data_IF_407713344296
#
_entry.id   IF_407713344296
#
_cell.length_a   1.000
_cell.length_b   1.000
_cell.length_c   1.000
_cell.angle_alpha   90.00
_cell.angle_beta   90.00
_cell.angle_gamma   90.00
#
_symmetry.space_group_name_H-M   'P 1'
#
loop_
_entity.id
_entity.type
_entity.pdbx_description
1 polymer ?
#
# COMPACT_ATOMS: atom_id res chain seq x y z
N UNK A 1 -18.93 12.25 -4.55
CA UNK A 1 -18.78 12.65 -6.00
C UNK A 1 -17.18 11.58 -6.58
N UNK A 2 -16.06 11.57 -6.19
CA UNK A 2 -15.22 10.70 -6.41
C UNK A 2 -15.25 9.08 -7.12
N UNK A 3 -16.01 8.82 -6.18
CA UNK A 3 -16.50 7.35 -6.37
C UNK A 3 -17.57 7.01 -7.33
N UNK A 4 -18.41 7.98 -7.87
CA UNK A 4 -19.42 8.09 -8.81
C UNK A 4 -18.52 8.51 -10.26
N UNK A 5 -17.49 9.00 -10.10
CA UNK A 5 -16.63 9.59 -11.33
C UNK A 5 -15.59 8.39 -11.43
N UNK A 6 -15.30 8.11 -10.61
CA UNK A 6 -13.64 6.67 -10.98
C UNK A 6 -14.27 5.75 -11.37
N UNK A 7 -15.56 5.11 -11.05
CA UNK A 7 -16.00 3.59 -11.02
C UNK A 7 -16.01 3.07 -12.60
N UNK A 8 -17.12 4.22 -13.35
CA UNK A 8 -17.33 4.73 -14.62
C UNK A 8 -15.58 4.21 -15.78
N UNK A 9 -14.71 5.01 -15.44
CA UNK A 9 -13.83 5.08 -16.13
C UNK A 9 -13.24 3.88 -15.56
N UNK A 10 -12.87 2.97 -14.83
CA UNK A 10 -12.32 2.15 -14.56
C UNK A 10 -13.02 1.01 -15.31
N UNK A 11 -14.37 0.69 -15.06
CA UNK A 11 -15.02 -0.14 -15.48
C UNK A 11 -14.74 -0.13 -17.06
N UNK A 12 -15.24 0.99 -17.93
CA UNK A 12 -14.70 1.26 -19.00
C UNK A 12 -13.09 0.33 -19.34
N UNK A 13 -12.28 0.93 -18.52
CA UNK A 13 -10.65 0.36 -18.50
C UNK A 13 -10.35 -1.25 -18.76
N UNK A 14 -11.37 -1.88 -17.69
CA UNK A 14 -11.14 -3.04 -17.57
C UNK A 14 -12.21 -3.71 -18.77
N UNK A 15 -13.05 -3.47 -19.12
CA UNK A 15 -14.05 -3.69 -20.86
C UNK A 15 -13.23 -3.95 -22.45
N UNK A 16 -11.99 -2.47 -21.74
CA UNK A 16 -11.34 -2.35 -23.09
C UNK A 16 -10.30 -3.70 -22.64
N UNK A 17 -9.92 -3.45 -21.43
CA UNK A 17 -8.41 -4.67 -21.73
C UNK A 17 -9.58 -6.29 -21.94
N UNK A 18 -10.43 -6.52 -21.61
CA UNK A 18 -11.43 -7.63 -21.59
C UNK A 18 -11.23 -8.06 -23.06
N UNK A 19 -12.10 -7.12 -23.69
CA UNK A 19 -12.49 -7.03 -25.05
C UNK A 19 -11.08 -7.14 -26.46
N UNK A 20 -9.68 -6.29 -25.44
CA UNK A 20 -8.98 -6.57 -26.71
C UNK A 20 -7.98 -7.90 -26.52
N UNK A 21 -8.30 -8.22 -24.64
CA UNK A 21 -7.33 -9.91 -24.80
C UNK A 21 -7.99 -10.60 -25.29
N UNK A 22 -9.23 -10.34 -25.43
CA UNK A 22 -10.98 -11.75 -25.97
C UNK A 22 -10.17 -11.81 -27.49
N UNK A 23 -10.12 -10.50 -28.14
CA UNK A 23 -9.60 -10.81 -29.76
C UNK A 23 -8.42 -11.35 -30.30
N UNK A 24 -7.43 -11.20 -29.14
CA UNK A 24 -5.99 -11.81 -29.77
C UNK A 24 -6.00 -13.19 -29.25
N UNK A 25 -7.21 -13.64 -27.91
CA UNK A 25 -7.11 -15.01 -28.06
C UNK A 25 -7.85 -15.90 -28.77
N UNK A 26 -8.64 -15.10 -29.65
CA UNK A 26 -9.72 -15.74 -30.53
C UNK A 26 -8.61 -16.27 -31.85
N UNK A 27 -7.79 -15.39 -31.82
CA UNK A 27 -6.87 -15.34 -33.27
C UNK A 27 -6.10 -16.18 -32.81
N UNK A 28 -5.42 -16.85 -31.79
CA UNK A 28 -4.59 -17.64 -31.58
C UNK A 28 -4.76 -18.72 -30.38
N UNK A 29 -5.59 -19.33 -29.93
CA UNK A 29 -6.72 -20.09 -29.02
C UNK A 29 -5.58 -20.78 -28.39
N UNK A 30 -5.00 -21.17 -29.20
CA UNK A 30 -3.05 -22.21 -28.46
C UNK A 30 -2.55 -21.34 -27.45
N UNK A 31 -2.69 -20.30 -26.70
CA UNK A 31 -2.50 -19.63 -25.93
C UNK A 31 -3.42 -20.11 -24.62
N UNK A 32 -4.37 -20.57 -24.83
CA UNK A 32 -4.71 -21.28 -23.70
C UNK A 32 -4.23 -22.23 -22.51
N UNK A 33 -2.94 -22.94 -23.65
CA UNK A 33 -2.77 -24.18 -23.41
C UNK A 33 -1.61 -23.23 -22.06
N UNK A 34 -1.10 -22.56 -21.68
CA UNK A 34 -0.28 -21.92 -20.90
C UNK A 34 -1.44 -21.74 -19.49
N UNK A 35 -2.48 -21.93 -19.50
CA UNK A 35 -3.60 -22.60 -17.91
C UNK A 35 -2.96 -24.15 -17.34
N UNK A 36 -2.10 -24.79 -18.72
CA UNK A 36 -1.37 -26.04 -17.87
C UNK A 36 -0.26 -25.47 -16.67
N UNK A 37 -0.68 -26.16 -15.40
CA UNK A 37 1.18 -25.46 -15.08
C UNK A 37 2.06 -26.35 -15.46
N UNK A 38 1.75 -27.77 -15.94
CA UNK A 38 3.39 -28.50 -16.38
C UNK A 38 4.11 -27.42 -17.58
N UNK A 39 3.22 -26.51 -18.17
CA UNK A 39 4.46 -25.54 -19.01
C UNK A 39 5.40 -24.55 -18.34
N UNK A 40 4.91 -24.20 -16.98
CA UNK A 40 5.80 -23.25 -16.11
C UNK A 40 6.92 -24.42 -15.32
N UNK A 41 6.32 -25.73 -14.90
CA UNK A 41 7.37 -26.83 -14.64
C UNK A 41 8.27 -27.20 -15.91
N UNK A 42 8.26 -27.05 -16.94
CA UNK A 42 9.11 -27.48 -17.53
C UNK A 42 9.92 -25.97 -18.10
N UNK A 43 9.44 -24.99 -18.10
CA UNK A 43 10.09 -23.87 -18.31
C UNK A 43 11.35 -23.59 -17.38
N UNK A 44 10.79 -23.68 -15.85
CA UNK A 44 11.84 -23.98 -14.80
C UNK A 44 12.58 -25.19 -15.43
N UNK A 45 12.61 -26.22 -15.59
CA UNK A 45 13.01 -27.14 -15.69
C UNK A 45 14.29 -26.98 -16.99
N UNK A 46 14.48 -26.59 -17.86
CA UNK A 46 14.38 -26.72 -19.06
C UNK A 46 15.64 -24.99 -19.06
N UNK A 47 15.00 -23.96 -18.89
CA UNK A 47 15.61 -22.64 -18.59
C UNK A 47 16.51 -22.18 -17.52
N UNK A 48 16.29 -23.16 -16.45
CA UNK A 48 16.55 -22.60 -14.89
C UNK A 48 16.98 -21.49 -14.48
N UNK A 49 18.23 -20.81 -14.64
CA UNK A 49 18.35 -19.51 -14.84
C UNK A 49 17.85 -18.12 -15.39
N UNK A 50 17.11 -18.23 -16.75
CA UNK A 50 16.69 -17.75 -17.36
C UNK A 50 14.69 -17.37 -16.34
N UNK A 51 14.63 -18.54 -16.40
CA UNK A 51 13.46 -18.99 -15.26
C UNK A 51 13.20 -17.83 -14.33
N UNK A 52 14.33 -18.47 -13.40
CA UNK A 52 14.58 -18.01 -12.35
C UNK A 52 14.17 -16.02 -12.38
N UNK A 53 15.34 -15.91 -13.45
CA UNK A 53 15.29 -14.19 -13.86
C UNK A 53 13.79 -13.46 -13.98
N UNK A 54 13.32 -14.50 -14.59
CA UNK A 54 11.52 -14.46 -15.35
C UNK A 54 10.90 -13.82 -14.21
N UNK A 55 10.76 -14.98 -13.12
CA UNK A 55 9.90 -14.78 -11.90
C UNK A 55 10.39 -13.60 -11.33
N UNK A 56 11.39 -12.88 -11.18
CA UNK A 56 11.43 -11.22 -11.24
C UNK A 56 10.69 -10.35 -11.83
N UNK A 57 10.57 -10.44 -12.77
CA UNK A 57 9.74 -9.73 -13.83
C UNK A 57 7.87 -10.23 -13.47
N UNK A 58 7.53 -11.42 -13.62
CA UNK A 58 6.40 -11.80 -13.41
C UNK A 58 5.57 -11.51 -12.07
N UNK A 59 6.71 -10.92 -10.76
CA UNK A 59 6.01 -10.30 -9.65
C UNK A 59 5.57 -9.17 -10.13
N UNK A 60 5.75 -7.96 -10.74
CA UNK A 60 4.99 -6.99 -11.43
C UNK A 60 3.56 -7.17 -11.68
N UNK A 61 3.12 -8.34 -12.16
CA UNK A 61 1.39 -8.76 -12.93
C UNK A 61 0.97 -8.62 -11.55
N UNK A 62 1.50 -9.29 -10.10
CA UNK A 62 0.84 -10.01 -8.74
C UNK A 62 0.81 -8.31 -7.52
N UNK A 63 2.32 -7.41 -8.29
CA UNK A 63 1.78 -6.00 -7.26
C UNK A 63 0.77 -5.38 -7.58
N UNK A 64 0.26 -5.00 -6.27
CA UNK A 64 -0.87 -3.79 -6.69
C UNK A 64 -1.89 -4.59 -5.55
N UNK A 65 -2.01 -6.09 -5.23
CA UNK A 65 -2.87 -6.65 -4.44
C UNK A 65 -2.62 -6.21 -2.69
N UNK A 66 -1.60 -5.90 -2.39
CA UNK A 66 -1.12 -5.07 -1.55
C UNK A 66 -2.15 -4.09 -1.25
N UNK A 67 -2.24 -3.04 -1.96
CA UNK A 67 -3.44 -1.89 -2.17
C UNK A 67 -4.67 -2.41 -1.32
N UNK A 68 -5.13 -3.60 -2.25
CA UNK A 68 -6.89 -3.64 -1.83
C UNK A 68 -6.93 -3.88 -0.62
N UNK A 69 -5.80 -4.65 0.62
CA UNK A 69 -6.22 -4.92 2.04
C UNK A 69 -6.09 -3.86 2.62
N UNK A 70 -4.86 -2.42 2.50
CA UNK A 70 -5.44 -1.09 2.69
C UNK A 70 -6.28 -0.46 2.72
N UNK A 71 -6.67 -0.73 1.55
CA UNK A 71 -8.69 -0.23 1.60
C UNK A 71 -9.67 -1.20 1.84
N UNK A 72 -9.18 -2.04 2.85
CA UNK A 72 -10.43 -2.78 3.31
C UNK A 72 -10.84 -2.30 4.47
N UNK A 73 -9.94 -1.30 5.11
CA UNK A 73 -10.43 -0.48 6.12
C UNK A 73 -12.03 0.52 5.87
N UNK A 74 -12.18 0.86 4.41
CA UNK A 74 -12.82 1.60 3.93
C UNK A 74 -13.99 1.42 3.25
N UNK A 75 -13.48 0.03 2.43
CA UNK A 75 -14.70 -0.29 1.63
C UNK A 75 -15.39 -1.99 1.99
N UNK A 76 -15.11 -2.30 3.25
CA UNK A 76 -14.97 -3.73 3.59
C UNK A 76 -14.81 -4.99 2.30
N UNK A 77 -14.68 -5.79 2.74
CA UNK A 77 -14.76 -7.50 2.34
C UNK A 77 -15.07 -7.71 1.25
N UNK A 78 -16.61 -7.13 1.33
CA UNK A 78 -17.83 -7.98 0.49
C UNK A 78 -17.65 -7.39 -1.27
N UNK A 79 -17.86 -5.70 -1.20
CA UNK A 79 -17.45 -5.11 -2.23
C UNK A 79 -16.06 -5.36 -3.15
N UNK A 80 -14.63 -5.34 -2.17
CA UNK A 80 -13.41 -5.68 -2.86
C UNK A 80 -13.53 -7.11 -3.86
N UNK A 81 -13.96 -8.33 -2.81
CA UNK A 81 -14.25 -9.39 -3.46
C UNK A 81 -15.02 -9.71 -4.63
N UNK A 82 -15.96 -8.79 -4.98
CA UNK A 82 -17.25 -8.65 -6.15
C UNK A 82 -16.51 -8.38 -7.11
N UNK A 83 -15.65 -7.12 -6.81
CA UNK A 83 -15.42 -6.48 -7.88
C UNK A 83 -14.05 -6.91 -8.57
N UNK A 84 -13.22 -7.47 -7.55
CA UNK A 84 -12.06 -8.30 -7.99
C UNK A 84 -12.12 -9.54 -9.39
N UNK A 85 -13.47 -10.27 -8.45
CA UNK A 85 -13.85 -11.63 -9.16
C UNK A 85 -14.52 -11.52 -10.02
N UNK A 86 -15.15 -10.65 -10.28
CA UNK A 86 -16.03 -10.30 -11.47
C UNK A 86 -15.50 -9.39 -12.47
N UNK A 87 -14.78 -8.51 -12.38
CA UNK A 87 -14.74 -7.03 -13.21
C UNK A 87 -12.72 -7.55 -13.42
N UNK A 88 -11.89 -7.47 -12.29
CA UNK A 88 -10.48 -7.05 -12.52
C UNK A 88 -10.04 -7.90 -12.58
N UNK A 89 -10.16 -9.50 -12.06
CA UNK A 89 -9.12 -10.64 -12.12
C UNK A 89 -9.49 -11.16 -13.78
N UNK A 90 -10.84 -11.73 -13.99
CA UNK A 90 -10.94 -11.64 -15.43
C UNK A 90 -10.72 -10.91 -16.83
N UNK A 91 -10.69 -9.99 -16.46
CA UNK A 91 -9.83 -8.74 -17.13
C UNK A 91 -8.63 -8.83 -17.48
N UNK A 92 -7.76 -9.07 -16.51
CA UNK A 92 -6.45 -8.97 -16.04
C UNK A 92 -6.03 -9.94 -16.99
N UNK A 93 -6.99 -11.60 -16.32
CA UNK A 93 -6.26 -12.43 -17.26
C UNK A 93 -6.58 -12.61 -18.52
N UNK A 94 -7.57 -12.13 -19.46
CA UNK A 94 -8.34 -11.48 -20.46
C UNK A 94 -6.78 -11.34 -21.38
N UNK A 95 -6.51 -10.03 -20.74
CA UNK A 95 -5.25 -9.42 -21.69
C UNK A 95 -3.85 -9.74 -21.41
N UNK A 96 -3.52 -10.40 -20.44
CA UNK A 96 -2.29 -11.22 -20.60
C UNK A 96 -2.25 -12.24 -21.21
N UNK A 97 -3.10 -13.56 -21.35
CA UNK A 97 -3.12 -13.88 -22.66
C UNK A 97 -3.25 -13.74 -23.53
N UNK A 98 -4.12 -12.72 -23.81
CA UNK A 98 -4.33 -11.61 -25.13
C UNK A 98 -2.92 -11.17 -25.67
N UNK A 99 -1.91 -10.67 -24.48
CA UNK A 99 -1.12 -10.48 -25.19
C UNK A 99 0.30 -11.36 -25.34
N UNK A 100 0.42 -12.97 -24.81
CA UNK A 100 0.72 -13.78 -25.05
C UNK A 100 0.38 -14.51 -26.79
N UNK A 101 -0.95 -14.45 -26.85
CA UNK A 101 -1.41 -14.73 -27.91
C UNK A 101 -0.51 -13.81 -29.20
N UNK A 102 -0.60 -12.75 -28.92
CA UNK A 102 -0.10 -11.30 -29.87
C UNK A 102 1.66 -12.05 -30.16
N UNK A 103 2.18 -12.66 -28.99
CA UNK A 103 3.65 -12.70 -29.21
C UNK A 103 3.77 -13.86 -29.92
N UNK A 104 2.87 -15.03 -29.92
CA UNK A 104 2.75 -16.37 -30.12
C UNK A 104 3.06 -16.17 -31.81
N UNK A 105 2.02 -14.75 -32.50
CA UNK A 105 2.34 -14.56 -33.69
C UNK A 105 3.41 -13.79 -34.80
N UNK A 106 3.52 -12.89 -33.96
CA UNK A 106 4.53 -11.53 -34.09
C UNK A 106 5.30 -11.18 -33.03
N UNK A 107 6.43 -12.49 -33.05
CA UNK A 107 7.32 -11.96 -31.69
C UNK A 107 8.03 -10.85 -31.78
N UNK A 108 8.40 -9.66 -32.90
CA UNK A 108 8.43 -8.51 -32.96
C UNK A 108 7.70 -7.81 -32.01
N UNK A 109 6.79 -7.83 -31.61
CA UNK A 109 5.60 -6.82 -30.84
C UNK A 109 6.04 -7.19 -29.65
N UNK A 110 7.10 -7.60 -29.17
CA UNK A 110 7.78 -7.10 -27.58
C UNK A 110 8.33 -6.12 -27.42
N UNK A 111 8.13 -4.91 -28.36
CA UNK A 111 8.47 -3.79 -27.91
C UNK A 111 7.34 -2.70 -27.50
N UNK A 112 6.19 -2.95 -27.37
CA UNK A 112 4.95 -2.40 -26.82
C UNK A 112 3.81 -3.30 -26.89
N UNK A 113 3.62 -4.58 -25.98
CA UNK A 113 2.55 -5.62 -26.82
C UNK A 113 1.14 -5.13 -26.10
N UNK A 114 0.85 -4.12 -25.37
CA UNK A 114 0.10 -3.48 -24.84
C UNK A 114 -0.70 -2.98 -25.50
N UNK A 115 -0.04 -2.43 -26.67
CA UNK A 115 -0.62 -1.10 -27.62
C UNK A 115 -0.56 -1.77 -28.82
N UNK A 116 0.23 -2.43 -29.19
CA UNK A 116 0.20 -3.17 -30.40
C UNK A 116 -0.86 -4.30 -30.40
N UNK A 117 -2.02 -4.23 -29.58
CA UNK A 117 -2.65 -5.47 -29.27
C UNK A 117 -4.03 -4.92 -29.29
N UNK A 118 -3.94 -3.13 -29.63
CA UNK A 118 -5.37 -2.38 -30.09
C UNK A 118 -5.21 -2.14 -31.14
N UNK A 119 -6.08 -1.92 -32.46
CA UNK A 119 -6.51 -2.10 -33.82
C UNK A 119 -5.58 -0.11 -33.75
N UNK A 120 -5.09 0.32 -35.00
CA UNK A 120 -4.38 1.49 -34.80
C UNK A 120 -5.45 2.86 -34.62
N UNK A 121 -6.05 3.07 -35.00
CA UNK A 121 -7.30 3.88 -35.03
C UNK A 121 -8.06 3.93 -33.41
N UNK A 122 -7.71 2.90 -32.82
CA UNK A 122 -8.34 2.75 -31.27
C UNK A 122 -7.03 3.26 -30.07
N UNK A 123 -5.37 3.20 -30.64
CA UNK A 123 -4.98 4.16 -29.78
C UNK A 123 -4.39 5.34 -29.04
N UNK A 124 -4.94 6.42 -30.01
CA UNK A 124 -5.10 7.35 -29.28
C UNK A 124 -6.17 7.26 -28.36
N UNK A 125 -7.64 6.76 -28.15
CA UNK A 125 -8.40 6.20 -27.26
C UNK A 125 -8.18 6.16 -25.99
N UNK A 126 -7.05 4.94 -26.08
CA UNK A 126 -6.40 3.95 -25.59
C UNK A 126 -6.02 4.60 -24.64
N UNK A 127 -5.08 5.00 -24.72
CA UNK A 127 -3.80 6.23 -24.23
C UNK A 127 -4.95 6.91 -23.48
N UNK A 128 -5.61 8.07 -23.66
CA UNK A 128 -6.48 8.58 -22.72
C UNK A 128 -7.06 7.84 -21.57
N UNK A 129 -7.41 6.79 -21.84
CA UNK A 129 -8.23 5.97 -20.66
C UNK A 129 -7.08 5.74 -19.84
N UNK A 130 -6.10 4.90 -20.38
CA UNK A 130 -4.96 4.28 -19.71
C UNK A 130 -4.34 5.75 -18.93
N UNK A 131 -4.12 6.74 -19.80
CA UNK A 131 -3.92 7.81 -18.36
C UNK A 131 -4.86 7.96 -17.20
N UNK A 132 -5.95 8.50 -17.93
CA UNK A 132 -7.30 8.46 -16.68
C UNK A 132 -6.71 7.38 -15.71
N UNK A 133 -6.83 5.89 -15.97
CA UNK A 133 -7.05 5.05 -15.24
C UNK A 133 -5.58 5.30 -14.27
N UNK A 134 -4.22 5.71 -15.12
CA UNK A 134 -2.74 5.79 -13.83
C UNK A 134 -2.95 7.27 -13.06
N UNK A 135 -3.90 7.85 -13.38
CA UNK A 135 -4.24 8.85 -12.09
C UNK A 135 -5.13 8.44 -11.00
N UNK A 136 -6.27 8.01 -11.43
CA UNK A 136 -7.30 6.92 -10.74
C UNK A 136 -6.36 6.16 -9.60
N UNK A 137 -5.47 5.22 -10.24
CA UNK A 137 -4.86 4.52 -9.14
C UNK A 137 -3.42 4.95 -8.36
N UNK A 138 -3.26 6.19 -9.27
CA UNK A 138 -2.35 7.14 -7.70
C UNK A 138 -2.93 7.94 -6.72
N UNK A 139 -4.25 7.97 -7.25
CA UNK A 139 -5.31 8.68 -6.22
C UNK A 139 -5.68 7.71 -4.70
N UNK A 140 -5.66 6.25 -5.00
CA UNK A 140 -5.76 5.35 -4.48
C UNK A 140 -4.70 4.79 -3.13
N UNK A 141 -3.88 5.10 -4.33
CA UNK A 141 -2.61 4.62 -3.07
C UNK A 141 -2.16 6.04 -2.26
N UNK A 142 -2.48 7.34 -2.55
CA UNK A 142 -1.88 7.98 -1.94
C UNK A 142 -3.10 8.09 -0.72
N UNK A 143 -4.64 8.01 -1.34
CA UNK A 143 -5.35 7.53 -0.02
C UNK A 143 -5.28 6.24 0.92
N UNK A 144 -4.99 5.57 0.49
CA UNK A 144 -4.46 4.11 1.19
C UNK A 144 -2.95 4.71 1.89
N UNK A 145 -2.13 5.36 1.97
CA UNK A 145 -1.31 6.01 2.91
C UNK A 145 -1.60 6.99 3.31
N UNK A 146 -2.67 7.64 3.65
CA UNK A 146 -3.69 8.48 4.69
C UNK A 146 -3.98 7.57 5.47
N UNK A 147 -4.87 6.59 5.49
CA UNK A 147 -5.07 5.41 6.00
C UNK A 147 -4.27 4.91 6.93
N UNK A 148 -3.07 4.66 6.27
CA UNK A 148 -2.52 3.89 7.29
C UNK A 148 -1.19 4.80 8.11
N UNK A 149 -1.23 6.35 7.68
CA UNK A 149 -0.48 7.38 8.56
C UNK A 149 -1.71 7.15 9.64
N UNK A 150 -2.94 7.49 9.62
CA UNK A 150 -4.04 7.42 10.55
C UNK A 150 -3.82 6.35 11.47
N UNK A 151 -3.90 5.01 11.00
CA UNK A 151 -4.03 4.21 11.97
C UNK A 151 -2.42 4.28 12.93
N UNK A 152 -1.25 4.65 12.11
CA UNK A 152 0.09 5.11 12.94
C UNK A 152 0.25 5.68 13.96
N UNK A 153 -0.47 7.19 13.88
CA UNK A 153 -0.90 7.62 14.67
C UNK A 153 -1.80 7.50 15.79
N UNK A 154 -3.13 6.91 15.50
CA UNK A 154 -3.83 6.33 16.61
C UNK A 154 -3.16 5.18 17.61
N UNK A 155 -2.01 4.15 17.04
CA UNK A 155 -1.21 3.53 17.84
C UNK A 155 -0.03 4.27 18.10
N UNK A 156 0.22 5.08 17.98
CA UNK A 156 1.28 5.78 18.25
C UNK A 156 2.47 5.78 17.92
N UNK A 157 2.73 5.56 16.73
CA UNK A 157 4.12 5.41 16.23
C UNK A 157 4.28 6.92 15.41
N UNK A 158 3.50 7.62 15.32
CA UNK A 158 3.34 8.69 14.62
C UNK A 158 3.34 10.13 15.32
N UNK A 159 3.62 11.06 15.13
CA UNK A 159 3.11 12.87 15.73
C UNK A 159 1.84 12.74 15.75
N UNK A 160 1.13 13.46 16.33
CA UNK A 160 -0.32 13.78 16.15
C UNK A 160 -0.14 14.80 15.20
N UNK A 161 -0.59 14.58 13.89
CA UNK A 161 -0.79 15.33 12.78
C UNK A 161 -2.20 15.77 12.47
N UNK A 162 -2.33 17.03 11.76
CA UNK A 162 -3.53 17.50 11.10
C UNK A 162 -4.23 16.93 10.41
N UNK A 163 -5.27 16.49 10.88
CA UNK A 163 -6.16 15.13 9.88
C UNK A 163 -7.42 16.05 9.71
N UNK A 164 -7.32 16.16 8.72
CA UNK A 164 -8.89 16.77 7.74
C UNK A 164 -9.95 15.69 7.26
N UNK A 165 -11.51 15.76 7.74
CA UNK A 165 -12.11 15.03 7.40
C UNK A 165 -12.85 15.47 6.27
N UNK A 166 -12.68 15.17 4.72
CA UNK A 166 -12.93 15.44 3.80
C UNK A 166 -14.46 15.15 3.33
N UNK A 167 -15.25 14.41 3.96
CA UNK A 167 -16.80 13.74 3.92
C UNK A 167 -17.29 13.67 5.47
N UNK A 168 -17.84 14.32 6.09
CA UNK A 168 -19.16 13.84 7.09
C UNK A 168 -19.41 12.46 7.24
N UNK A 169 -19.79 11.79 6.12
CA UNK A 169 -20.42 10.48 5.79
C UNK A 169 -19.85 9.78 5.58
N UNK A 170 -18.48 9.53 4.90
CA UNK A 170 -17.56 8.37 4.44
C UNK A 170 -16.18 8.72 5.28
N UNK A 171 -15.76 7.76 6.47
CA UNK A 171 -14.91 7.56 6.89
C UNK A 171 -13.41 7.61 6.42
N UNK A 172 -13.82 7.35 5.78
CA UNK A 172 -12.49 6.86 4.60
C UNK A 172 -11.96 8.24 3.79
N UNK A 173 -12.53 9.46 3.44
CA UNK A 173 -11.57 10.88 3.28
C UNK A 173 -11.29 11.55 3.95
N UNK A 174 -9.78 11.47 4.11
CA UNK A 174 -8.92 11.76 5.24
C UNK A 174 -8.08 12.39 4.59
N UNK A 175 -7.64 13.50 4.48
CA UNK A 175 -6.71 14.14 4.14
C UNK A 175 -5.91 14.58 4.75
N UNK A 176 -3.86 14.85 5.01
CA UNK A 176 -2.90 14.55 5.73
C UNK A 176 -2.43 15.84 4.57
N UNK A 177 -2.12 16.98 4.99
CA UNK A 177 -1.81 17.88 4.21
C UNK A 177 0.17 17.24 4.17
N UNK A 178 0.90 17.13 5.26
CA UNK A 178 2.11 17.21 5.39
C UNK A 178 2.15 15.83 4.78
N UNK A 179 1.54 14.61 4.46
CA UNK A 179 1.97 13.52 3.86
C UNK A 179 1.52 13.46 2.64
N UNK A 180 0.82 14.50 2.02
CA UNK A 180 0.45 14.83 0.69
C UNK A 180 1.71 15.70 0.24
N UNK A 181 2.49 16.40 0.89
CA UNK A 181 3.53 16.96 0.23
C UNK A 181 4.77 16.28 0.48
N UNK A 182 4.81 15.45 1.33
CA UNK A 182 5.84 14.81 1.43
C UNK A 182 5.95 13.64 0.57
N UNK A 183 4.80 13.18 0.47
CA UNK A 183 4.74 12.12 -1.00
C UNK A 183 5.01 12.91 -2.19
N UNK A 184 4.62 14.05 -2.17
CA UNK A 184 5.09 15.19 -3.53
C UNK A 184 6.54 15.40 -4.08
N UNK A 185 6.98 15.37 -2.59
CA UNK A 185 8.53 15.26 -2.85
C UNK A 185 9.34 14.07 -3.07
N UNK A 186 8.82 13.05 -2.63
CA UNK A 186 9.57 11.79 -2.66
C UNK A 186 9.27 11.67 -3.85
N UNK A 187 8.01 11.43 -4.74
CA UNK A 187 7.92 11.29 -5.96
C UNK A 187 8.84 12.48 -7.04
N UNK A 188 8.63 13.05 -6.72
CA UNK A 188 9.78 13.83 -7.52
C UNK A 188 11.33 13.39 -7.43
N UNK A 189 11.52 13.29 -6.15
CA UNK A 189 12.92 12.80 -6.21
C UNK A 189 13.51 11.59 -7.06
N UNK A 190 11.94 11.02 -7.08
CA UNK A 190 12.10 9.43 -7.20
C UNK A 190 11.82 9.50 -8.72
N UNK A 191 11.32 10.39 -9.68
CA UNK A 191 11.39 11.08 -10.92
C UNK A 191 12.79 11.01 -11.36
N UNK A 192 13.67 12.20 -10.90
CA UNK A 192 14.55 12.88 -11.10
C UNK A 192 15.99 11.42 -11.03
N UNK A 193 15.59 10.38 -9.78
CA UNK A 193 16.63 9.95 -9.65
C UNK A 193 16.91 8.94 -10.37
N UNK A 194 15.78 8.15 -11.30
CA UNK A 194 15.87 6.51 -11.67
C UNK A 194 15.76 7.23 -13.43
N UNK A 195 14.94 7.79 -13.82
CA UNK A 195 14.57 8.86 -15.30
C UNK A 195 13.72 7.93 -16.23
N UNK A 196 14.26 6.25 -16.01
CA UNK A 196 13.62 4.87 -17.26
C UNK A 196 12.79 4.27 -15.94
N UNK A 197 11.47 4.17 -16.59
CA UNK A 197 10.65 3.51 -16.21
C UNK A 197 11.01 1.42 -15.28
N UNK A 198 12.28 1.74 -16.38
CA UNK A 198 11.85 0.11 -16.39
C UNK A 198 13.37 -0.51 -14.24
N UNK A 199 14.09 0.88 -14.16
CA UNK A 199 14.62 0.93 -12.93
C UNK A 199 13.83 1.15 -12.25
N UNK A 200 12.43 1.81 -12.13
CA UNK A 200 11.68 1.95 -10.90
C UNK A 200 11.14 0.22 -10.90
N UNK A 201 10.39 0.01 -11.82
CA UNK A 201 9.41 -1.54 -11.66
C UNK A 201 10.78 -2.17 -11.02
N UNK A 202 12.47 -2.33 -11.05
CA UNK A 202 12.98 -3.13 -10.21
C UNK A 202 13.07 -2.77 -8.86
N UNK A 203 12.94 -1.51 -8.58
CA UNK A 203 12.99 -1.25 -6.84
C UNK A 203 11.65 -1.99 -6.92
N UNK A 204 10.35 -1.72 -7.13
CA UNK A 204 9.23 -1.98 -6.43
C UNK A 204 9.24 -3.28 -6.47
N UNK A 205 9.52 -4.08 -7.23
CA UNK A 205 9.44 -5.44 -6.60
C UNK A 205 10.08 -6.35 -5.42
N UNK A 206 11.78 -5.60 -4.93
CA UNK A 206 12.10 -6.30 -3.97
C UNK A 206 11.17 -5.92 -2.49
N UNK A 207 10.73 -4.60 -2.99
CA UNK A 207 9.61 -4.14 -1.94
C UNK A 207 8.22 -4.82 -1.03
N UNK A 208 7.52 -5.21 -2.13
CA UNK A 208 6.04 -6.20 -2.43
C UNK A 208 6.55 -7.52 -2.39
N UNK A 209 7.71 -8.19 -2.77
CA UNK A 209 8.11 -9.46 -2.23
C UNK A 209 8.46 -9.59 -1.18
N UNK A 210 8.87 -8.56 -0.44
CA UNK A 210 9.39 -8.64 1.12
C UNK A 210 8.13 -8.40 1.47
N UNK A 211 7.14 -7.38 1.31
CA UNK A 211 5.56 -7.25 2.61
C UNK A 211 4.79 -8.64 2.50
N UNK A 212 5.04 -9.42 0.88
CA UNK A 212 4.37 -10.48 1.33
C UNK A 212 4.67 -11.78 1.49
N UNK A 213 6.38 -11.83 2.04
CA UNK A 213 7.04 -12.67 2.38
C UNK A 213 6.49 -12.30 4.22
N UNK A 214 6.29 -10.98 4.61
CA UNK A 214 6.48 -10.62 5.95
C UNK A 214 4.70 -10.91 6.46
N UNK A 215 3.89 -10.55 5.50
CA UNK A 215 2.33 -11.13 5.71
C UNK A 215 2.31 -12.48 5.96
N UNK A 216 2.45 -13.32 4.96
CA UNK A 216 2.68 -14.82 4.92
C UNK A 216 2.76 -14.90 6.25
N UNK A 217 3.83 -14.87 7.14
CA UNK A 217 4.51 -14.91 8.21
C UNK A 217 3.25 -14.42 9.82
N UNK A 218 2.72 -12.95 9.07
CA UNK A 218 2.02 -12.52 10.23
C UNK A 218 0.73 -13.03 10.29
N UNK A 219 0.02 -13.26 8.90
CA UNK A 219 -0.95 -13.22 8.51
C UNK A 219 -1.47 -15.25 9.64
N UNK A 220 -0.20 -15.95 9.60
CA UNK A 220 -0.27 -17.12 10.18
C UNK A 220 0.22 -16.97 11.38
N UNK A 221 0.48 -16.37 11.87
CA UNK A 221 1.03 -16.39 13.34
C UNK A 221 -0.66 -15.68 14.04
N UNK A 222 -0.79 -14.46 13.25
CA UNK A 222 -2.29 -14.06 13.71
C UNK A 222 -3.48 -15.56 14.18
N UNK A 223 -3.36 -16.20 12.58
CA UNK A 223 -4.34 -17.37 12.82
C UNK A 223 -3.88 -18.33 14.12
N UNK A 224 -2.62 -18.62 14.28
CA UNK A 224 -2.40 -18.96 15.35
C UNK A 224 -2.73 -18.27 16.87
N UNK A 225 -2.11 -17.41 17.15
CA UNK A 225 -2.21 -17.00 18.30
C UNK A 225 -3.78 -16.38 18.71
N UNK A 226 -4.47 -15.85 17.28
CA UNK A 226 -5.54 -15.09 17.64
C UNK A 226 -6.60 -15.77 17.99
N UNK A 227 -6.73 -16.50 16.38
CA UNK A 227 -7.75 -17.55 16.17
C UNK A 227 -7.94 -18.80 16.52
N UNK A 228 -6.36 -19.66 17.19
CA UNK A 228 -6.56 -20.74 17.82
C UNK A 228 -6.37 -21.38 16.80
N UNK A 229 -6.38 -21.45 15.58
CA UNK A 229 -6.29 -22.78 14.45
C UNK A 229 -5.16 -23.96 14.88
N UNK A 230 -5.75 -24.98 14.26
CA UNK A 230 -4.81 -26.15 14.34
C UNK A 230 -3.57 -26.10 13.88
N UNK A 231 -2.49 -26.39 14.69
CA UNK A 231 -0.60 -26.04 14.43
C UNK A 231 -0.51 -26.59 12.95
N UNK A 232 -1.32 -28.03 12.39
CA UNK A 232 -0.69 -28.58 11.58
C UNK A 232 -1.58 -27.97 9.75
N UNK A 233 -2.12 -27.16 10.59
CA UNK A 233 -3.24 -26.45 9.11
C UNK A 233 -2.60 -25.19 8.88
N UNK A 234 -1.46 -24.75 9.87
CA UNK A 234 -1.43 -23.07 9.72
C UNK A 234 0.20 -23.46 9.38
N UNK A 235 1.00 -24.21 9.80
CA UNK A 235 2.25 -24.74 8.95
C UNK A 235 2.07 -24.95 7.98
N UNK A 236 1.10 -25.70 7.47
CA UNK A 236 0.79 -26.30 5.91
C UNK A 236 0.62 -24.82 4.93
N UNK A 237 -0.44 -24.07 5.58
CA UNK A 237 -0.31 -22.71 4.61
C UNK A 237 0.19 -21.80 4.38
N UNK A 238 1.65 -21.61 6.03
CA UNK A 238 2.79 -21.42 5.61
C UNK A 238 3.39 -21.76 4.59
N UNK A 239 3.82 -22.78 4.93
CA UNK A 239 5.06 -23.75 3.95
C UNK A 239 4.40 -23.43 2.34
N UNK A 240 2.73 -23.35 2.07
CA UNK A 240 2.31 -23.22 0.85
C UNK A 240 2.65 -21.54 0.27
N UNK A 241 2.21 -20.78 1.08
CA UNK A 241 2.57 -19.61 0.72
C UNK A 241 3.99 -19.25 0.63
N UNK A 242 5.21 -19.70 1.94
CA UNK A 242 6.81 -19.02 1.50
C UNK A 242 6.89 -20.31 0.45
N UNK A 243 6.72 -21.05 -0.24
CA UNK A 243 6.79 -21.77 -0.85
C UNK A 243 6.71 -21.13 -2.76
N UNK A 244 6.12 -20.20 -2.62
CA UNK A 244 5.49 -18.85 -3.76
C UNK A 244 6.63 -17.69 -3.31
N UNK A 245 6.46 -17.34 -2.47
CA UNK A 245 7.26 -15.79 -2.18
C UNK A 245 8.58 -15.82 -1.87
N UNK A 246 9.12 -17.11 -1.27
CA UNK A 246 10.63 -16.69 -1.06
C UNK A 246 10.90 -17.43 -2.58
N UNK A 247 10.62 -17.93 -3.43
CA UNK A 247 11.79 -17.77 -5.00
C UNK A 247 11.05 -16.19 -5.47
N UNK A 248 10.51 -15.86 -4.86
CA UNK A 248 9.88 -14.59 -5.77
C UNK A 248 10.97 -13.48 -5.42
N UNK A 249 10.64 -13.58 -3.89
CA UNK A 249 11.94 -12.89 -3.13
C UNK A 249 13.31 -13.02 -3.63
N UNK A 250 13.99 -13.87 -3.87
CA UNK A 250 14.98 -14.32 -3.75
C UNK A 250 15.44 -13.78 -5.49
N UNK A 251 14.45 -13.89 -6.72
CA UNK A 251 14.70 -13.41 -7.73
C UNK A 251 14.29 -12.12 -7.75
N UNK A 252 14.33 -11.18 -7.10
CA UNK A 252 14.28 -9.80 -6.93
C UNK A 252 15.77 -9.51 -6.03
N UNK A 253 16.36 -10.23 -5.54
CA UNK A 253 17.27 -10.01 -4.77
C UNK A 253 18.55 -9.57 -5.63
N UNK A 254 18.74 -9.83 -6.93
CA UNK A 254 19.68 -9.67 -7.63
C UNK A 254 19.40 -7.83 -8.11
N UNK A 255 18.41 -8.17 -8.25
CA UNK A 255 18.06 -6.38 -8.30
C UNK A 255 18.57 -5.65 -7.33
N UNK A 256 18.78 -5.66 -6.00
CA UNK A 256 18.81 -4.74 -5.44
C UNK A 256 20.06 -3.77 -5.24
N UNK A 257 21.33 -3.98 -6.15
CA UNK A 257 21.86 -2.77 -6.44
C UNK A 257 21.17 -1.79 -7.65
N UNK A 258 20.64 -2.03 -8.24
CA UNK A 258 19.65 -1.84 -9.47
C UNK A 258 19.12 -0.53 -9.46
N UNK A 259 18.77 -0.79 -8.01
CA UNK A 259 17.35 0.62 -7.83
C UNK A 259 16.53 -0.18 -6.30
N UNK A 260 16.57 -1.36 -6.15
CA UNK A 260 15.84 -1.98 -5.00
C UNK A 260 16.17 -1.34 -2.97
N UNK A 261 17.38 -0.99 -3.41
CA UNK A 261 17.96 0.17 -2.29
C UNK A 261 17.13 1.15 -1.93
N UNK A 262 16.26 1.99 -2.93
CA UNK A 262 15.40 2.66 -2.51
C UNK A 262 14.52 2.69 -1.58
N UNK A 263 13.17 2.09 -2.09
CA UNK A 263 12.20 1.69 -0.88
C UNK A 263 13.09 1.31 0.48
N UNK A 264 14.01 -0.01 0.59
CA UNK A 264 14.50 -0.39 2.17
C UNK A 264 15.41 0.67 2.53
N UNK A 265 16.17 1.88 1.71
CA UNK A 265 16.41 2.75 2.70
C UNK A 265 15.11 3.43 3.39
N UNK A 266 14.21 3.89 2.31
CA UNK A 266 13.17 4.74 3.11
C UNK A 266 12.53 4.18 3.84
N UNK A 267 11.76 2.12 3.84
CA UNK A 267 11.40 1.66 5.12
C UNK A 267 12.18 2.12 5.71
N UNK A 268 13.49 1.88 5.73
CA UNK A 268 14.30 1.80 7.69
C UNK A 268 14.41 3.46 7.71
N UNK A 269 14.37 4.28 7.49
CA UNK A 269 14.52 5.67 7.78
C UNK A 269 12.33 5.64 8.53
N UNK A 270 11.91 4.99 7.62
CA UNK A 270 10.21 5.28 8.50
C UNK A 270 10.43 4.52 9.79
N UNK A 271 11.14 3.13 9.56
CA UNK A 271 11.46 2.48 10.75
C UNK A 271 12.00 3.09 12.13
N UNK A 272 12.97 3.91 11.75
CA UNK A 272 13.53 4.78 13.02
C UNK A 272 12.66 5.43 13.48
N UNK A 273 11.90 6.62 12.54
CA UNK A 273 11.37 7.54 13.20
C UNK A 273 10.38 7.08 14.17
N UNK A 274 9.95 5.71 13.47
CA UNK A 274 8.36 5.31 14.14
C UNK A 274 8.68 4.46 15.73
N UNK A 275 9.85 3.86 15.33
CA UNK A 275 10.33 3.50 16.77
C UNK A 275 11.26 4.01 17.75
N UNK A 276 11.64 5.25 17.29
CA UNK A 276 12.19 6.63 18.16
C UNK A 276 11.04 7.09 18.74
N UNK A 277 9.97 7.76 17.56
CA UNK A 277 8.85 8.53 18.16
C UNK A 277 7.70 7.23 19.39
N UNK A 278 7.82 6.39 18.97
CA UNK A 278 7.28 5.65 20.31
C UNK A 278 7.91 4.92 21.69
N UNK A 279 9.34 4.90 21.23
CA UNK A 279 9.86 5.38 22.40
C UNK A 279 9.72 6.36 23.63
N UNK A 280 10.01 7.38 22.91
CA UNK A 280 10.06 8.81 23.58
C UNK A 280 8.50 8.78 24.24
N UNK A 281 7.61 8.76 23.23
CA UNK A 281 6.35 8.68 23.95
C UNK A 281 6.17 7.85 25.34
N UNK A 282 6.39 6.63 25.13
CA UNK A 282 6.43 5.83 26.15
C UNK A 282 7.43 6.48 27.51
N UNK A 283 8.52 7.09 27.33
CA UNK A 283 8.93 7.59 28.12
C UNK A 283 8.57 8.89 28.84
N UNK A 284 7.85 9.55 28.02
CA UNK A 284 6.93 10.85 28.41
C UNK A 284 5.66 10.21 29.05
N UNK A 285 5.05 9.02 28.81
CA UNK A 285 3.87 8.81 29.36
C UNK A 285 4.49 8.37 31.13
N UNK A 286 5.53 7.73 30.69
CA UNK A 286 5.94 7.34 32.17
C UNK A 286 6.52 8.56 33.08
N UNK A 287 6.85 9.50 32.48
CA UNK A 287 7.51 10.59 32.78
C UNK A 287 6.29 11.34 33.73
N UNK A 288 5.02 11.66 33.33
CA UNK A 288 4.40 12.19 33.41
C UNK A 288 3.80 11.04 34.91
N UNK A 289 4.00 9.54 34.32
CA UNK A 289 2.93 9.51 35.48
C UNK A 289 3.78 9.03 36.84
N UNK A 290 5.18 9.06 36.48
CA UNK A 290 6.45 9.11 38.13
C UNK A 290 6.26 10.77 38.27
N UNK A 291 5.80 11.60 38.02
CA UNK A 291 5.18 13.13 38.56
C UNK A 291 3.91 12.96 39.15
N UNK A 292 3.31 12.37 38.94
CA UNK A 292 1.82 11.86 39.34
C UNK A 292 1.51 12.39 41.07
N UNK A 293 2.52 12.38 41.15
CA UNK A 293 2.17 13.60 43.00
C UNK A 293 1.21 14.92 42.19
N UNK A 294 0.86 15.08 41.15
CA UNK A 294 0.13 15.98 41.02
C UNK A 294 -1.24 16.09 41.50
N UNK A 295 -1.55 15.24 41.25
CA UNK A 295 -3.06 15.45 41.90
C UNK A 295 -3.13 15.63 43.74
N UNK A 296 -2.47 14.68 44.23
CA UNK A 296 -1.75 15.65 45.82
C UNK A 296 -1.80 16.72 46.09
N UNK A 297 -0.53 17.37 45.06
CA UNK A 297 -0.50 18.59 45.00
C UNK A 297 -1.07 19.93 44.36
N UNK A 298 -2.37 19.33 43.29
CA UNK A 298 -3.14 20.09 42.97
C UNK A 298 -3.99 20.45 43.72
N UNK A 299 -4.41 19.11 44.45
CA UNK A 299 -5.42 19.20 45.86
C UNK A 299 -4.92 19.75 47.29
N UNK A 300 -3.70 19.85 47.01
CA UNK A 300 -3.02 20.91 48.31
C UNK A 300 -2.96 22.50 47.66
N UNK A 301 -2.50 22.43 46.61
CA UNK A 301 -2.39 23.61 46.44
C UNK A 301 -4.04 24.36 46.23
N UNK A 302 -5.03 23.67 45.12
CA UNK A 302 -6.49 23.83 45.69
C UNK A 302 -6.90 24.33 46.75
N UNK A 303 -6.44 23.42 48.17
CA UNK A 303 -6.80 23.74 49.32
C UNK A 303 -6.40 25.37 50.00
N UNK A 304 -4.61 25.44 49.58
CA UNK A 304 -3.93 26.53 50.24
C UNK A 304 -4.52 28.10 49.34
N UNK A 305 -4.91 27.44 47.94
CA UNK A 305 -5.60 29.14 47.46
C UNK A 305 -6.95 28.42 46.54
N UNK A 306 -7.47 28.35 46.97
CA UNK A 306 -9.40 28.14 46.45
C UNK A 306 -9.25 29.11 45.47
N UNK A 307 -9.93 28.74 44.40
CA UNK A 307 -9.70 29.48 42.76
C UNK A 307 -10.75 30.49 43.08
N UNK A 308 -11.06 31.63 42.38
CA UNK A 308 -11.56 32.65 42.55
C UNK A 308 -12.88 32.39 41.92
N UNK A 309 -14.02 32.45 42.45
CA UNK A 309 -15.30 32.32 41.90
C UNK A 309 -15.92 33.57 41.28
N UNK A 310 -16.02 33.10 39.70
CA UNK A 310 -16.67 34.03 39.06
C UNK A 310 -18.11 34.23 39.24
N UNK A 311 -18.77 35.32 39.35
CA UNK A 311 -19.94 34.67 39.48
C UNK A 311 -20.97 35.01 37.71
N UNK A 312 -21.07 33.50 37.68
CA UNK A 312 -21.46 33.17 35.99
C UNK A 312 -21.69 31.59 35.69
N UNK A 313 -23.03 30.94 35.65
CA UNK A 313 -23.17 29.42 35.58
C UNK A 313 -22.32 29.25 34.14
N UNK A 314 -21.86 28.01 34.24
CA UNK A 314 -21.27 26.90 33.31
C UNK A 314 -20.04 27.34 32.74
N UNK A 315 -18.65 27.50 33.58
CA UNK A 315 -17.65 27.14 32.88
C UNK A 315 -16.45 26.85 33.59
N UNK A 316 -15.52 25.72 33.76
CA UNK A 316 -14.37 25.83 34.12
C UNK A 316 -13.26 25.70 33.28
N UNK A 317 -12.74 26.69 32.93
CA UNK A 317 -11.14 27.23 32.44
C UNK A 317 -10.13 26.61 32.86
N UNK A 318 -9.55 25.72 32.76
CA UNK A 318 -8.12 25.34 33.18
C UNK A 318 -7.13 25.94 32.25
N UNK A 319 -6.99 27.11 32.56
CA UNK A 319 -5.23 28.08 32.21
C UNK A 319 -4.04 27.61 32.47
N UNK A 320 -3.19 27.31 32.24
CA UNK A 320 -1.30 27.17 32.67
C UNK A 320 -1.15 29.02 32.74
N UNK A 321 -1.49 29.21 33.44
CA UNK A 321 -0.43 30.39 33.70
C UNK A 321 0.70 30.55 34.49
N UNK A 322 1.86 30.34 32.94
CA UNK A 322 3.09 30.23 33.56
C UNK A 322 4.22 31.77 33.75
N UNK A 323 3.51 32.64 33.90
CA UNK A 323 3.88 33.76 34.18
C UNK A 323 3.86 34.23 35.84
N UNK A 324 4.84 33.65 36.80
CA UNK A 324 4.95 34.17 38.05
C UNK A 324 6.17 33.91 38.66
N UNK A 325 7.42 33.46 37.87
CA UNK A 325 8.97 32.69 38.45
C UNK A 325 9.97 34.16 38.37
N UNK A 326 9.76 35.27 37.51
CA UNK A 326 10.49 36.05 37.92
C UNK A 326 9.76 37.59 38.29
N UNK A 327 10.00 37.96 39.04
CA UNK A 327 10.12 39.46 40.16
C UNK A 327 9.63 39.27 41.66
N UNK A 328 10.58 39.31 42.10
CA UNK A 328 10.57 39.61 43.55
C UNK A 328 11.65 39.14 44.39
N UNK A 329 13.20 39.56 44.26
CA UNK A 329 14.05 39.50 44.75
C UNK A 329 14.88 40.44 44.02
N UNK A 330 14.86 41.84 44.27
CA UNK A 330 15.84 42.31 44.13
C UNK A 330 15.38 44.22 44.03
#
# INVERSE_FOLDING_TARGET
MVGKLFAPIMLTWFLILAGLGLRSIIANPEVLHALNPMWAVHFFLEYKTVSFIALGAVVLSITGVEALYADMGHFGKFPIRLAWFTVVLPSLTLNYFGQGALLLKNPEAIKNPFFLLAPDWALIPLLIIAALATVIASQAVISGVFSLTRQAVRLGYLSPMRIIHTSEMESGQIYIPFVNWMLYVAVVIVIVSFEHSSNLAAAYGIAVTGTMVLTSILSTTVARQNWHWNKYFVALILIAFLCVDIPLFTANLDKLLSGGWLPLSLGTVMFIVMTTWKSERFRLLRRMHEHGNSLEAMIASLEKSPPVRVPGDRGVYVTCNQRHSLCADA
#
